data_IF_600430263201
#
_entry.id   IF_600430263201
#
_cell.length_a   1.000
_cell.length_b   1.000
_cell.length_c   1.000
_cell.angle_alpha   90.00
_cell.angle_beta   90.00
_cell.angle_gamma   90.00
#
_symmetry.space_group_name_H-M   'P 1'
#
loop_
_entity.id
_entity.type
_entity.pdbx_description
1 polymer ?
#
# COMPACT_ATOMS: atom_id res chain seq x y z
N UNK A 1 16.23 -8.82 -18.85
CA UNK A 1 15.19 -7.59 -18.72
C UNK A 1 13.53 -8.18 -18.55
N UNK A 2 13.14 -8.24 -20.22
CA UNK A 2 11.82 -7.92 -20.67
C UNK A 2 11.05 -9.73 -19.99
N UNK A 3 11.61 -10.24 -19.66
CA UNK A 3 10.65 -11.78 -19.00
C UNK A 3 11.22 -11.67 -17.19
N UNK A 4 11.53 -10.71 -16.82
CA UNK A 4 11.63 -10.38 -15.50
C UNK A 4 10.58 -9.61 -14.83
N UNK A 5 10.63 -8.29 -15.87
CA UNK A 5 9.33 -7.52 -15.46
C UNK A 5 8.15 -8.23 -15.94
N UNK A 6 8.13 -8.86 -16.76
CA UNK A 6 6.55 -9.76 -17.29
C UNK A 6 6.06 -10.70 -16.04
N UNK A 7 7.19 -11.43 -14.94
CA UNK A 7 7.13 -11.49 -13.86
C UNK A 7 6.45 -10.91 -12.62
N UNK A 8 6.79 -9.79 -12.50
CA UNK A 8 6.68 -8.78 -12.04
C UNK A 8 5.05 -8.30 -12.17
N UNK A 9 4.89 -7.29 -13.34
CA UNK A 9 3.55 -7.29 -14.10
C UNK A 9 2.15 -8.16 -13.40
N UNK A 10 2.73 -10.00 -13.31
CA UNK A 10 1.54 -10.75 -13.34
C UNK A 10 1.45 -11.08 -11.95
N UNK A 11 2.34 -10.85 -10.97
CA UNK A 11 2.71 -10.80 -9.42
C UNK A 11 1.46 -9.45 -9.25
N UNK A 12 1.49 -8.39 -9.95
CA UNK A 12 0.72 -7.50 -9.52
C UNK A 12 -0.95 -7.51 -10.07
N UNK A 13 -1.03 -8.13 -11.03
CA UNK A 13 -2.19 -8.73 -10.97
C UNK A 13 -2.97 -9.55 -10.32
N UNK A 14 -2.06 -10.52 -9.86
CA UNK A 14 -2.19 -11.72 -9.04
C UNK A 14 -2.55 -10.89 -7.54
N UNK A 15 -2.36 -10.25 -7.31
CA UNK A 15 -2.35 -9.00 -5.78
C UNK A 15 -2.89 -8.41 -5.64
N UNK A 16 -3.64 -8.06 -7.00
CA UNK A 16 -5.07 -7.14 -6.77
C UNK A 16 -6.28 -8.09 -7.28
N UNK A 17 -6.83 -8.74 -7.58
CA UNK A 17 -7.55 -9.60 -7.85
C UNK A 17 -8.36 -10.18 -6.31
N UNK A 18 -7.42 -10.58 -5.73
CA UNK A 18 -7.71 -11.26 -4.58
C UNK A 18 -8.33 -9.71 -2.86
N UNK A 19 -7.77 -8.94 -2.93
CA UNK A 19 -7.65 -7.81 -2.71
C UNK A 19 -9.05 -7.07 -3.09
N UNK A 20 -9.44 -6.83 -4.60
CA UNK A 20 -10.40 -6.86 -5.31
C UNK A 20 -11.54 -7.77 -4.73
N UNK A 21 -11.83 -9.42 -4.38
CA UNK A 21 -12.80 -9.72 -4.36
C UNK A 21 -12.80 -9.66 -2.45
N UNK A 22 -11.74 -9.68 -1.45
CA UNK A 22 -12.02 -8.64 0.05
C UNK A 22 -13.09 -7.88 0.16
N UNK A 23 -12.52 -6.55 -0.99
CA UNK A 23 -13.94 -5.75 -1.38
C UNK A 23 -14.89 -5.91 -1.68
N UNK A 24 -15.04 -6.14 -2.09
CA UNK A 24 -16.75 -6.47 -3.09
C UNK A 24 -17.15 -7.60 -2.06
N UNK A 25 -16.57 -8.68 -1.74
CA UNK A 25 -17.78 -9.64 -1.04
C UNK A 25 -17.67 -9.98 0.52
N UNK A 26 -15.95 -9.85 0.98
CA UNK A 26 -16.11 -10.06 2.42
C UNK A 26 -15.85 -8.67 2.93
N UNK A 27 -15.98 -7.33 2.82
CA UNK A 27 -16.00 -6.34 3.77
C UNK A 27 -17.41 -5.92 4.06
N UNK A 28 -18.65 -6.01 2.86
CA UNK A 28 -19.70 -6.10 3.35
C UNK A 28 -20.45 -6.74 4.05
N UNK A 29 -19.90 -7.78 3.97
CA UNK A 29 -20.43 -9.26 4.85
C UNK A 29 -19.80 -8.91 6.27
N UNK A 30 -18.62 -9.04 6.72
CA UNK A 30 -18.35 -8.26 7.64
C UNK A 30 -19.07 -7.11 8.37
N UNK A 31 -19.01 -6.38 7.44
CA UNK A 31 -19.99 -5.18 8.03
C UNK A 31 -21.48 -5.46 8.47
N UNK A 32 -22.18 -6.07 8.06
CA UNK A 32 -23.23 -6.57 8.39
C UNK A 32 -23.43 -7.31 9.52
N UNK A 33 -22.40 -8.50 9.83
CA UNK A 33 -22.15 -9.42 10.95
C UNK A 33 -21.73 -8.29 12.21
N UNK A 34 -21.06 -7.58 12.05
CA UNK A 34 -20.37 -6.39 13.68
C UNK A 34 -22.17 -5.69 13.73
N UNK A 35 -23.17 -5.38 13.13
CA UNK A 35 -24.13 -4.78 13.25
C UNK A 35 -25.03 -5.65 13.86
N UNK A 36 -24.96 -6.96 13.98
CA UNK A 36 -26.08 -7.90 14.33
C UNK A 36 -25.58 -8.84 16.12
N UNK A 37 -24.05 -8.69 16.35
CA UNK A 37 -23.71 -9.48 16.87
C UNK A 37 -22.80 -8.22 18.00
N UNK A 38 -22.51 -7.32 17.81
CA UNK A 38 -21.90 -6.56 18.62
C UNK A 38 -22.42 -4.88 18.20
N UNK A 39 -23.30 -4.70 19.16
CA UNK A 39 -24.55 -3.47 18.81
C UNK A 39 -23.23 -2.25 20.20
N UNK A 40 -22.13 -2.47 20.75
CA UNK A 40 -21.57 -1.64 21.19
C UNK A 40 -20.19 -1.08 20.05
N UNK A 41 -20.18 -1.97 19.72
CA UNK A 41 -18.66 -1.31 17.90
C UNK A 41 -19.65 -1.11 16.86
N UNK A 42 -21.12 -0.58 16.96
CA UNK A 42 -21.93 0.32 15.71
C UNK A 42 -21.33 1.33 15.68
N UNK A 43 -20.67 1.97 16.49
CA UNK A 43 -20.41 3.29 16.40
C UNK A 43 -18.64 3.07 15.44
N UNK A 44 -17.79 2.06 15.48
CA UNK A 44 -16.42 1.82 15.12
C UNK A 44 -17.01 1.12 13.67
N UNK A 45 -17.94 0.42 13.45
CA UNK A 45 -18.15 -0.24 12.04
C UNK A 45 -18.22 1.15 10.55
N UNK A 46 -18.28 2.39 10.98
CA UNK A 46 -18.30 2.91 9.57
C UNK A 46 -16.68 3.53 9.77
N UNK A 47 -16.00 4.25 10.35
CA UNK A 47 -14.64 4.34 10.76
C UNK A 47 -14.12 3.38 10.24
N UNK A 48 -14.46 1.70 10.47
CA UNK A 48 -13.62 0.63 9.98
C UNK A 48 -13.84 0.12 8.73
N UNK A 49 -14.98 0.23 8.09
CA UNK A 49 -15.36 0.29 6.97
C UNK A 49 -14.50 1.37 5.66
N UNK A 50 -14.74 2.94 6.43
CA UNK A 50 -13.62 3.86 5.44
C UNK A 50 -12.17 3.58 5.61
N UNK A 51 -11.52 3.27 6.77
CA UNK A 51 -10.35 2.54 6.88
C UNK A 51 -10.19 1.47 5.57
N UNK A 52 -10.40 0.64 5.62
CA UNK A 52 -10.83 -0.40 4.83
C UNK A 52 -10.50 0.02 3.10
N UNK A 53 -11.10 0.49 3.15
CA UNK A 53 -11.40 1.01 1.34
C UNK A 53 -10.84 2.23 1.21
N UNK A 54 -10.37 3.17 2.18
CA UNK A 54 -9.20 3.73 2.17
C UNK A 54 -8.17 3.24 1.69
N UNK A 55 -7.89 2.17 2.73
CA UNK A 55 -6.47 1.40 2.50
C UNK A 55 -6.13 0.39 0.77
N UNK A 56 -7.49 0.28 0.36
CA UNK A 56 -8.00 -0.56 -0.78
C UNK A 56 -7.12 0.63 -1.86
N UNK A 57 -7.90 1.48 -1.32
CA UNK A 57 -7.68 2.58 -2.67
C UNK A 57 -5.96 2.99 -2.64
N UNK A 58 -5.60 2.84 -1.66
CA UNK A 58 -4.01 3.52 -1.23
C UNK A 58 -2.69 2.44 -2.17
N UNK A 59 -3.22 0.76 -2.03
CA UNK A 59 -2.85 -0.25 -2.35
C UNK A 59 -2.92 -0.05 -4.16
N UNK A 60 -4.36 -0.07 -4.36
CA UNK A 60 -4.23 0.15 -5.98
C UNK A 60 -3.70 1.25 -6.61
N UNK A 61 -2.97 2.22 -5.74
CA UNK A 61 -2.39 3.66 -6.50
C UNK A 61 -0.92 2.99 -6.55
N UNK A 62 -0.53 2.26 -5.33
CA UNK A 62 0.59 1.83 -5.45
C UNK A 62 0.82 0.81 -6.17
N UNK A 63 0.17 -0.44 -6.47
CA UNK A 63 0.13 -1.22 -7.58
C UNK A 63 0.16 -0.47 -8.84
N UNK A 64 -0.57 0.46 -9.07
CA UNK A 64 -1.02 1.29 -10.53
C UNK A 64 1.03 1.83 -10.50
N UNK A 65 1.74 2.46 -9.38
CA UNK A 65 2.47 3.32 -10.29
C UNK A 65 3.72 2.03 -10.06
N UNK A 66 3.48 0.69 -9.55
CA UNK A 66 5.15 0.07 -9.26
C UNK A 66 4.56 -0.91 -11.14
N UNK A 67 3.70 -0.90 -11.57
CA UNK A 67 3.27 -1.27 -12.74
C UNK A 67 3.67 -0.17 -13.93
N UNK A 68 3.77 1.29 -13.30
CA UNK A 68 4.35 2.33 -14.16
C UNK A 68 5.76 2.19 -14.22
N UNK A 69 6.46 1.68 -13.43
CA UNK A 69 7.98 1.79 -13.23
C UNK A 69 8.24 0.71 -14.06
N UNK A 70 7.81 -0.49 -14.13
CA UNK A 70 7.81 -1.68 -14.73
C UNK A 70 8.22 -1.19 -16.42
N UNK A 71 6.92 -0.42 -16.60
CA UNK A 71 6.70 0.18 -18.14
C UNK A 71 8.12 1.16 -18.35
N UNK A 72 8.43 1.42 -17.58
CA UNK A 72 9.10 2.59 -18.33
C UNK A 72 10.87 2.11 -17.78
N UNK A 73 10.86 0.87 -17.31
CA UNK A 73 12.49 -0.22 -17.12
C UNK A 73 12.53 -0.82 -18.34
N UNK A 74 11.14 -1.41 -18.98
CA UNK A 74 11.25 -1.81 -20.09
C UNK A 74 11.27 -0.72 -21.58
N UNK A 75 10.99 0.67 -21.30
CA UNK A 75 10.98 1.49 -22.04
C UNK A 75 12.76 2.30 -21.95
N UNK A 76 13.76 1.63 -21.20
CA UNK A 76 14.87 2.02 -20.66
C UNK A 76 14.91 3.57 -20.18
N UNK A 77 13.92 3.53 -19.29
CA UNK A 77 13.48 5.19 -19.19
C UNK A 77 13.21 4.99 -17.53
N UNK A 78 14.21 4.10 -16.48
CA UNK A 78 14.34 3.51 -15.41
C UNK A 78 14.72 4.92 -14.76
N UNK A 79 15.60 5.50 -14.92
CA UNK A 79 15.93 6.75 -14.23
C UNK A 79 15.45 8.43 -14.92
N UNK A 80 14.19 8.22 -14.98
CA UNK A 80 13.42 9.74 -15.10
C UNK A 80 12.61 10.53 -14.64
N UNK A 81 12.09 11.19 -14.58
CA UNK A 81 11.34 12.56 -13.44
C UNK A 81 9.80 11.68 -13.42
N UNK A 82 9.70 10.68 -14.41
CA UNK A 82 8.19 9.94 -14.12
C UNK A 82 8.66 8.34 -13.12
N UNK A 83 9.85 8.21 -13.62
CA UNK A 83 10.10 6.97 -12.55
C UNK A 83 10.29 7.46 -11.18
N UNK A 84 10.91 8.41 -10.69
CA UNK A 84 10.79 9.37 -9.35
C UNK A 84 9.77 9.59 -8.89
N UNK A 85 8.37 10.19 -10.11
CA UNK A 85 7.40 10.72 -9.60
C UNK A 85 6.39 9.54 -8.74
N UNK A 86 6.78 8.21 -9.74
CA UNK A 86 6.02 6.75 -9.76
C UNK A 86 6.52 6.44 -7.88
N UNK A 87 7.98 6.30 -8.05
CA UNK A 87 8.25 6.06 -6.50
C UNK A 87 7.67 6.95 -5.01
N UNK A 88 7.53 8.22 -5.87
CA UNK A 88 7.18 9.00 -4.38
C UNK A 88 5.79 8.61 -4.55
N UNK A 89 5.08 8.23 -5.33
CA UNK A 89 3.79 8.06 -4.95
C UNK A 89 3.42 6.60 -4.37
N UNK A 90 4.31 5.90 -4.62
CA UNK A 90 4.58 4.30 -3.74
C UNK A 90 4.70 5.12 -2.29
N UNK A 91 5.77 5.71 -2.48
CA UNK A 91 6.07 5.78 -0.44
C UNK A 91 5.05 6.70 0.25
N UNK A 92 4.17 7.54 -0.44
CA UNK A 92 3.28 8.16 -0.03
C UNK A 92 2.06 7.64 0.20
N UNK A 93 1.79 6.36 -0.81
CA UNK A 93 0.59 5.79 -0.42
C UNK A 93 0.95 4.43 0.59
N UNK A 94 2.03 4.15 0.51
CA UNK A 94 2.28 3.37 1.85
C UNK A 94 2.41 3.60 3.35
N UNK A 95 2.79 4.94 3.52
CA UNK A 95 2.80 6.04 4.56
C UNK A 95 1.24 6.46 4.83
N UNK A 96 0.74 6.40 4.03
CA UNK A 96 -0.84 6.75 4.57
C UNK A 96 -1.55 5.59 4.74
N UNK A 97 -1.09 4.38 4.37
CA UNK A 97 -1.54 3.26 4.65
C UNK A 97 -0.98 2.71 6.35
N UNK A 98 0.44 3.18 6.00
CA UNK A 98 0.47 3.05 8.12
C UNK A 98 -0.02 4.08 8.98
N UNK A 99 -0.44 5.27 8.33
CA UNK A 99 -1.07 5.87 9.12
C UNK A 99 -2.56 5.60 9.66
N UNK A 100 -3.22 5.10 8.31
CA UNK A 100 -4.59 4.53 8.46
C UNK A 100 -4.60 3.37 9.96
N UNK A 101 -3.89 2.10 9.17
CA UNK A 101 -3.69 1.12 10.25
C UNK A 101 -3.47 2.19 11.91
N UNK A 102 -2.48 2.58 11.69
CA UNK A 102 -2.15 2.86 13.53
C UNK A 102 -3.42 4.14 14.07
N UNK A 103 -3.60 4.38 13.08
CA UNK A 103 -5.67 5.61 13.79
C UNK A 103 -6.38 4.06 14.23
N UNK A 104 -6.37 3.08 13.35
CA UNK A 104 -6.99 1.71 13.68
C UNK A 104 -6.52 1.07 15.18
N UNK A 105 -5.50 1.00 15.46
CA UNK A 105 -5.08 0.08 16.75
C UNK A 105 -6.04 0.25 17.81
N UNK A 106 -6.46 1.51 18.34
CA UNK A 106 -7.25 1.35 19.28
C UNK A 106 -8.43 0.32 19.21
N UNK A 107 -8.96 0.10 17.72
CA UNK A 107 -10.02 -0.42 17.56
C UNK A 107 -9.80 -2.01 17.49
N UNK A 108 -8.08 -1.85 17.35
CA UNK A 108 -7.81 -3.49 16.86
C UNK A 108 -7.67 -4.06 18.35
N UNK A 109 -7.19 -3.25 18.90
CA UNK A 109 -6.73 -3.24 20.84
C UNK A 109 -8.03 -3.51 21.14
N UNK A 110 -9.32 -3.22 21.25
CA UNK A 110 -10.24 -3.02 21.71
C UNK A 110 -10.90 -4.54 21.01
N UNK A 111 -11.29 -5.08 20.60
CA UNK A 111 -11.39 -6.74 19.54
C UNK A 111 -10.86 -7.49 20.36
N UNK A 112 -9.50 -7.15 20.39
CA UNK A 112 -8.57 -8.09 20.83
C UNK A 112 -8.77 -8.58 22.10
N UNK A 113 -9.21 -7.50 23.14
CA UNK A 113 -9.00 -7.56 24.51
C UNK A 113 -10.93 -8.06 24.62
N UNK A 114 -11.56 -7.87 23.62
CA UNK A 114 -13.18 -8.36 24.08
C UNK A 114 -13.59 -9.64 23.56
N UNK A 115 -12.42 -10.07 22.58
CA UNK A 115 -12.87 -11.41 21.59
C UNK A 115 -11.61 -12.67 22.60
N UNK A 116 -10.85 -12.17 23.48
CA UNK A 116 -9.66 -12.97 24.17
C UNK A 116 -8.73 -13.18 23.20
N UNK A 117 -9.08 -12.81 21.94
CA UNK A 117 -8.08 -12.76 20.65
C UNK A 117 -6.93 -11.95 20.52
N UNK A 118 -5.47 -11.89 21.17
CA UNK A 118 -4.62 -11.12 21.45
C UNK A 118 -3.73 -11.30 20.04
N UNK A 119 -4.34 -11.93 18.75
CA UNK A 119 -3.30 -12.23 17.58
C UNK A 119 -3.95 -10.92 16.67
N UNK A 120 -5.39 -10.67 17.08
CA UNK A 120 -6.35 -9.54 16.38
C UNK A 120 -5.37 -8.10 16.26
N UNK A 121 -4.41 -8.19 17.24
CA UNK A 121 -3.42 -6.70 17.87
C UNK A 121 -1.99 -6.84 17.16
N UNK A 122 -1.51 -7.97 17.04
CA UNK A 122 -0.62 -8.07 16.49
C UNK A 122 -0.94 -7.91 14.90
N UNK A 123 -1.85 -8.34 14.49
CA UNK A 123 -2.54 -8.03 13.16
C UNK A 123 -2.26 -6.69 12.72
N UNK A 124 -2.92 -5.96 13.51
CA UNK A 124 -2.61 -4.59 12.84
C UNK A 124 -1.40 -3.98 13.01
N UNK A 125 -0.51 -4.40 13.88
CA UNK A 125 0.87 -4.21 14.13
C UNK A 125 1.72 -4.18 12.94
N UNK A 126 1.56 -5.60 12.41
CA UNK A 126 2.29 -6.12 11.41
C UNK A 126 1.68 -5.47 10.19
N UNK A 127 0.73 -4.79 9.78
CA UNK A 127 0.25 -3.90 8.86
C UNK A 127 0.84 -2.77 8.84
N UNK A 128 0.69 -2.03 9.85
CA UNK A 128 1.68 -0.61 10.45
C UNK A 128 2.73 -0.84 10.01
N UNK A 129 3.70 -1.85 10.33
CA UNK A 129 5.11 -2.37 10.13
C UNK A 129 5.77 -2.28 8.65
N UNK A 130 4.83 -3.29 8.33
CA UNK A 130 4.93 -3.77 6.39
C UNK A 130 5.16 -2.33 5.95
N UNK A 131 3.73 -1.48 6.09
CA UNK A 131 3.31 -0.28 5.28
C UNK A 131 4.78 0.66 5.45
N UNK A 132 5.54 0.40 6.72
CA UNK A 132 6.71 1.38 6.92
C UNK A 132 7.35 1.30 5.98
N UNK A 133 7.76 -0.02 6.06
CA UNK A 133 8.83 -0.99 5.20
C UNK A 133 9.00 -0.48 3.64
N UNK A 134 7.99 -1.01 3.56
CA UNK A 134 7.40 -0.59 1.81
C UNK A 134 7.82 1.06 1.64
N UNK A 135 7.44 2.19 2.51
CA UNK A 135 7.68 3.28 2.60
C UNK A 135 8.97 3.86 2.67
N UNK A 136 9.93 2.92 3.58
CA UNK A 136 11.52 3.03 4.04
C UNK A 136 11.99 2.74 2.89
N UNK A 137 11.50 1.47 2.03
CA UNK A 137 12.27 1.13 1.18
C UNK A 137 12.22 1.92 -0.83
N UNK A 138 10.76 2.66 -0.70
CA UNK A 138 10.60 3.89 -1.68
C UNK A 138 10.73 4.47 -1.38
N UNK A 139 11.20 5.17 -0.65
CA UNK A 139 12.25 6.14 0.04
C UNK A 139 13.90 6.36 -0.72
N UNK A 140 14.59 4.91 -0.28
CA UNK A 140 15.66 4.77 -0.50
C UNK A 140 15.89 4.69 -2.28
N UNK A 141 15.02 3.98 -2.90
CA UNK A 141 15.07 3.88 -4.10
C UNK A 141 14.85 5.49 -4.73
N UNK A 142 13.95 5.88 -4.08
CA UNK A 142 13.56 7.60 -4.26
C UNK A 142 14.96 8.18 -4.53
N UNK A 143 15.52 8.54 -3.38
CA UNK A 143 17.01 8.97 -3.71
C UNK A 143 17.85 8.18 -4.76
N UNK A 144 17.92 7.19 -4.65
CA UNK A 144 18.82 6.59 -6.03
C UNK A 144 18.27 6.79 -7.28
N UNK A 145 17.68 7.15 -7.65
CA UNK A 145 16.87 7.67 -8.84
C UNK A 145 17.25 8.65 -8.86
N UNK A 146 16.78 10.25 -7.81
CA UNK A 146 17.13 11.43 -7.71
C UNK A 146 18.64 11.64 -8.17
N UNK A 147 19.63 10.85 -7.61
CA UNK A 147 20.90 11.14 -7.69
C UNK A 147 21.51 10.60 -9.01
N UNK A 148 20.66 9.71 -9.73
CA UNK A 148 21.73 9.55 -11.06
C UNK A 148 20.69 10.39 -12.14
N UNK A 149 19.58 10.84 -11.71
CA UNK A 149 18.89 11.96 -12.67
C UNK A 149 20.02 13.64 -12.22
N UNK A 150 20.18 13.56 -11.38
CA UNK A 150 21.26 14.55 -11.16
C UNK A 150 22.64 14.83 -12.02
N UNK A 151 23.41 13.21 -11.66
CA UNK A 151 24.53 13.12 -12.52
C UNK A 151 24.11 13.31 -14.39
N UNK A 152 23.35 12.60 -14.39
CA UNK A 152 22.92 12.43 -15.84
C UNK A 152 22.34 14.42 -16.30
N UNK A 153 21.66 15.22 -15.39
CA UNK A 153 21.83 16.51 -15.67
C UNK A 153 23.27 17.20 -15.57
N UNK A 154 24.33 17.21 -14.97
CA UNK A 154 25.34 17.42 -15.10
C UNK A 154 26.12 17.15 -16.36
N UNK A 155 26.14 15.66 -16.39
CA UNK A 155 26.84 15.49 -17.81
C UNK A 155 25.89 16.36 -19.06
N UNK A 156 24.70 16.36 -19.14
CA UNK A 156 23.82 16.53 -20.20
C UNK A 156 24.25 18.40 -20.47
N UNK A 157 24.37 18.99 -19.57
CA UNK A 157 25.11 20.63 -19.65
C UNK A 157 26.71 21.40 -19.65
N UNK A 158 27.67 19.74 -19.88
CA UNK A 158 28.80 20.41 -19.74
C UNK A 158 29.58 19.61 -21.54
N UNK A 159 28.42 19.28 -22.58
CA UNK A 159 28.56 19.10 -23.74
C UNK A 159 27.96 20.33 -24.86
#
# INVERSE_FOLDING_TARGET
MKKETFLLKLAIVALTVPILAICIYLVPRLATGITEEYSALALFKLPFILAVYATAIAFFSILYHAFKILALIEANQAFSIHSRVAIQRIKYGALSIAVIYAMTLPLFYYVADHEDAPGIMVIGLVLVFAALVVAAFAGVLQKLVNNALEIKSEMDLTV
#
